data_IF_879948820178
#
_entry.id   IF_879948820178
#
_cell.length_a   1.000
_cell.length_b   1.000
_cell.length_c   1.000
_cell.angle_alpha   90.00
_cell.angle_beta   90.00
_cell.angle_gamma   90.00
#
_symmetry.space_group_name_H-M   'P 1'
#
loop_
_entity.id
_entity.type
_entity.pdbx_description
1 polymer ?
#
# COMPACT_ATOMS: atom_id res chain seq x y z
N UNK A 1 -19.58 31.12 -8.33
CA UNK A 1 -20.64 30.22 -8.09
C UNK A 1 -19.99 28.53 -7.42
N UNK A 2 -18.76 28.41 -7.97
CA UNK A 2 -18.65 26.71 -7.28
C UNK A 2 -17.76 27.19 -5.98
N UNK A 3 -16.87 28.13 -6.13
CA UNK A 3 -16.35 28.34 -4.68
C UNK A 3 -16.99 28.70 -3.47
N UNK A 4 -18.18 29.34 -3.78
CA UNK A 4 -19.46 29.19 -2.88
C UNK A 4 -19.94 27.99 -2.16
N UNK A 5 -19.77 27.23 -3.24
CA UNK A 5 -20.82 25.69 -2.61
C UNK A 5 -19.87 25.13 -1.72
N UNK A 6 -18.49 25.26 -2.01
CA UNK A 6 -17.71 24.42 -0.89
C UNK A 6 -17.18 25.28 0.48
N UNK A 7 -17.39 26.71 0.30
CA UNK A 7 -17.44 27.59 2.00
C UNK A 7 -19.16 27.06 2.23
N UNK A 8 -20.32 27.51 1.59
CA UNK A 8 -21.50 26.90 2.67
C UNK A 8 -21.32 25.20 2.64
N UNK A 9 -20.92 24.35 1.83
CA UNK A 9 -20.89 23.03 2.54
C UNK A 9 -20.00 22.73 4.12
N UNK A 10 -18.95 23.64 4.67
CA UNK A 10 -18.78 24.11 5.74
C UNK A 10 -19.15 24.62 6.59
N UNK A 11 -19.95 25.92 6.41
CA UNK A 11 -20.83 26.41 7.18
C UNK A 11 -21.96 26.40 7.24
N UNK A 12 -23.09 25.61 7.08
CA UNK A 12 -24.14 25.82 6.85
C UNK A 12 -24.69 24.77 7.89
N UNK A 13 -23.97 23.74 7.88
CA UNK A 13 -24.09 22.60 9.28
C UNK A 13 -25.19 21.25 8.62
N UNK A 14 -25.69 22.07 7.25
CA UNK A 14 -26.54 20.97 6.28
C UNK A 14 -25.72 20.06 5.50
N UNK A 15 -27.25 18.85 5.48
CA UNK A 15 -26.86 18.06 4.57
C UNK A 15 -26.49 18.04 2.92
N UNK A 16 -27.51 19.14 2.34
CA UNK A 16 -27.91 19.50 1.38
C UNK A 16 -26.57 19.97 0.62
N UNK A 17 -26.05 21.26 1.08
CA UNK A 17 -24.83 21.76 0.83
C UNK A 17 -23.91 20.71 -0.29
N UNK A 18 -23.70 19.83 1.37
CA UNK A 18 -22.23 18.73 1.39
C UNK A 18 -22.67 18.11 -0.21
N UNK A 19 -24.08 17.10 0.03
CA UNK A 19 -24.32 16.39 -1.32
C UNK A 19 -24.03 17.47 -2.64
N UNK A 20 -24.57 18.29 -2.83
CA UNK A 20 -24.18 18.98 -4.00
C UNK A 20 -22.78 19.43 -4.22
N UNK A 21 -21.99 19.55 -3.35
CA UNK A 21 -20.09 19.72 -3.28
C UNK A 21 -20.04 18.58 -4.07
N UNK A 22 -20.39 17.43 -3.58
CA UNK A 22 -20.39 15.93 -4.13
C UNK A 22 -20.74 16.17 -5.36
N UNK A 23 -21.34 15.97 -5.49
CA UNK A 23 -22.28 16.05 -7.12
C UNK A 23 -21.39 16.70 -8.33
N UNK A 24 -21.55 17.94 -7.84
CA UNK A 24 -20.48 19.02 -8.66
C UNK A 24 -18.95 18.29 -8.73
N UNK A 25 -18.63 17.71 -7.66
CA UNK A 25 -16.93 17.42 -7.81
C UNK A 25 -16.83 16.36 -8.35
N UNK A 26 -18.56 15.24 -8.58
CA UNK A 26 -18.30 14.34 -9.74
C UNK A 26 -18.45 14.27 -10.97
N UNK A 27 -19.56 15.32 -11.22
CA UNK A 27 -19.42 16.11 -12.45
C UNK A 27 -18.12 16.74 -13.02
N UNK A 28 -17.23 17.23 -12.44
CA UNK A 28 -15.83 17.82 -12.30
C UNK A 28 -14.95 16.10 -12.83
N UNK A 29 -15.51 15.35 -12.21
CA UNK A 29 -14.31 13.97 -12.26
C UNK A 29 -14.45 13.55 -13.70
N UNK A 30 -13.68 12.77 -14.50
CA UNK A 30 -13.57 12.13 -15.53
C UNK A 30 -12.95 13.05 -17.00
N UNK A 31 -12.44 14.36 -17.27
CA UNK A 31 -11.74 14.37 -18.05
C UNK A 31 -10.19 15.12 -17.34
N UNK A 32 -9.42 14.89 -18.55
CA UNK A 32 -8.23 15.13 -18.16
C UNK A 32 -7.46 16.51 -17.88
N UNK A 33 -7.25 16.89 -16.50
CA UNK A 33 -7.22 18.28 -16.60
C UNK A 33 -6.56 19.16 -16.95
N UNK A 34 -5.04 19.17 -18.32
CA UNK A 34 -4.71 19.06 -19.03
C UNK A 34 -4.97 20.38 -20.20
N UNK A 35 -6.76 19.87 -19.83
CA UNK A 35 -7.64 20.59 -21.10
C UNK A 35 -8.89 21.35 -20.63
N UNK A 36 -8.59 21.06 -18.56
CA UNK A 36 -9.30 22.19 -17.68
C UNK A 36 -9.02 23.69 -17.60
N UNK A 37 -9.90 24.59 -17.44
CA UNK A 37 -9.61 25.91 -17.38
C UNK A 37 -9.21 25.85 -15.63
N UNK A 38 -8.32 26.58 -15.41
CA UNK A 38 -7.43 27.09 -14.15
C UNK A 38 -8.20 27.43 -12.90
N UNK A 39 -9.89 27.72 -13.28
CA UNK A 39 -10.59 27.88 -12.47
C UNK A 39 -11.95 26.59 -11.72
N UNK A 40 -11.62 25.13 -12.78
CA UNK A 40 -12.02 24.61 -12.51
C UNK A 40 -11.28 23.29 -11.94
N UNK A 41 -9.60 23.61 -11.96
CA UNK A 41 -8.39 22.96 -10.68
C UNK A 41 -8.91 23.05 -9.41
N UNK A 42 -8.93 25.08 -9.32
CA UNK A 42 -9.17 25.73 -8.09
C UNK A 42 -10.43 25.04 -7.62
N UNK A 43 -11.46 25.11 -7.93
CA UNK A 43 -12.83 23.97 -7.38
C UNK A 43 -12.74 23.01 -6.99
N UNK A 44 -11.99 21.79 -7.65
CA UNK A 44 -11.67 20.60 -7.36
C UNK A 44 -10.79 20.43 -6.49
N UNK A 45 -9.75 21.55 -5.99
CA UNK A 45 -8.78 21.60 -4.89
C UNK A 45 -9.43 22.00 -3.46
N UNK A 46 -10.48 23.23 -3.70
CA UNK A 46 -10.97 23.44 -2.96
C UNK A 46 -11.92 22.78 -2.07
N UNK A 47 -13.08 22.01 -3.17
CA UNK A 47 -14.11 21.38 -2.90
C UNK A 47 -13.63 20.00 -1.98
N UNK A 48 -12.57 19.43 -2.45
CA UNK A 48 -12.06 18.10 -1.88
C UNK A 48 -11.15 18.28 -0.63
N UNK A 49 -11.03 19.61 -0.17
CA UNK A 49 -10.34 20.00 1.02
C UNK A 49 -11.59 20.68 2.12
N UNK A 50 -12.58 20.77 1.42
CA UNK A 50 -13.84 20.92 2.58
C UNK A 50 -14.38 19.31 2.50
N UNK A 51 -14.80 19.12 1.90
CA UNK A 51 -15.14 17.88 2.19
C UNK A 51 -14.68 17.02 2.94
N UNK A 52 -12.74 16.72 3.07
CA UNK A 52 -12.14 16.28 3.79
C UNK A 52 -12.03 17.01 5.08
N UNK A 53 -12.08 18.50 5.15
CA UNK A 53 -12.17 18.54 6.54
C UNK A 53 -13.57 18.53 7.01
N UNK A 54 -14.67 18.42 6.35
CA UNK A 54 -16.13 17.73 7.21
C UNK A 54 -15.89 16.39 7.30
N UNK A 55 -15.14 15.78 6.81
CA UNK A 55 -15.21 14.00 7.02
C UNK A 55 -14.05 13.55 7.76
N UNK A 56 -13.09 14.99 9.00
CA UNK A 56 -12.70 14.87 9.82
C UNK A 56 -11.07 14.12 9.35
N UNK A 57 -10.77 14.62 8.14
CA UNK A 57 -9.20 13.94 7.70
C UNK A 57 -8.55 15.15 7.93
N UNK A 58 -7.17 15.14 8.14
CA UNK A 58 -6.53 15.96 8.39
C UNK A 58 -5.79 16.53 7.13
N UNK A 59 -6.40 18.04 6.70
CA UNK A 59 -5.77 19.26 5.86
C UNK A 59 -4.36 18.65 5.43
N UNK A 60 -4.27 19.19 4.00
CA UNK A 60 -3.04 19.17 3.41
C UNK A 60 -2.18 20.67 3.72
N UNK A 61 -0.77 20.25 4.28
CA UNK A 61 -0.01 21.41 4.89
C UNK A 61 0.30 21.36 6.23
N UNK A 62 1.15 22.11 7.28
CA UNK A 62 1.64 21.78 8.27
C UNK A 62 0.66 22.46 9.06
N UNK A 63 -0.27 23.17 9.00
CA UNK A 63 -1.04 23.41 10.46
C UNK A 63 -2.60 23.50 9.55
N UNK A 64 -3.59 22.31 9.35
CA UNK A 64 -4.73 22.72 9.20
C UNK A 64 -5.65 21.81 10.30
N UNK A 65 -6.32 22.03 11.24
CA UNK A 65 -7.31 21.34 11.85
C UNK A 65 -8.32 20.70 11.09
N UNK A 66 -9.04 19.64 11.21
CA UNK A 66 -10.59 19.11 10.73
C UNK A 66 -11.48 20.52 11.20
N UNK A 67 -13.09 20.90 10.68
CA UNK A 67 -13.80 21.64 11.71
C UNK A 67 -14.80 21.08 12.64
N UNK A 68 -14.52 21.24 13.56
CA UNK A 68 -14.49 20.90 15.18
C UNK A 68 -15.74 20.98 15.47
N UNK A 69 -16.51 19.99 16.29
CA UNK A 69 -18.01 20.27 16.58
C UNK A 69 -18.87 19.60 15.48
N UNK A 70 -18.51 19.31 14.35
CA UNK A 70 -19.77 18.87 13.26
C UNK A 70 -20.58 17.89 13.88
N UNK A 71 -21.86 17.80 13.24
CA UNK A 71 -22.44 16.28 13.46
C UNK A 71 -21.91 15.36 13.08
N UNK A 72 -22.32 14.11 13.48
CA UNK A 72 -21.48 12.23 13.04
C UNK A 72 -21.87 12.37 11.84
N UNK A 73 -23.96 12.82 12.15
CA UNK A 73 -24.37 12.29 10.62
C UNK A 73 -23.74 13.10 9.04
N UNK A 74 -23.29 13.76 9.26
CA UNK A 74 -22.55 14.85 8.55
C UNK A 74 -21.39 14.83 8.22
N UNK A 75 -20.49 13.91 9.07
CA UNK A 75 -19.26 13.78 8.74
C UNK A 75 -19.21 12.57 7.71
N UNK A 76 -20.48 11.47 8.21
CA UNK A 76 -20.59 10.31 7.91
C UNK A 76 -20.79 10.49 6.41
N UNK A 77 -21.62 11.35 6.25
CA UNK A 77 -22.16 11.74 4.91
C UNK A 77 -21.02 12.48 3.53
N UNK A 78 -20.15 13.34 4.73
CA UNK A 78 -19.30 13.64 3.66
C UNK A 78 -18.04 12.98 3.65
N UNK A 79 -17.86 11.97 4.53
CA UNK A 79 -16.80 10.65 4.23
C UNK A 79 -17.46 10.09 2.31
N UNK A 80 -18.52 9.97 2.99
CA UNK A 80 -19.91 8.77 1.51
C UNK A 80 -19.21 9.52 0.48
N UNK A 81 -19.59 11.05 0.45
CA UNK A 81 -19.46 12.10 -0.75
C UNK A 81 -18.17 11.98 -1.31
N UNK A 82 -17.17 11.94 -0.73
CA UNK A 82 -15.62 12.27 -0.39
C UNK A 82 -14.94 10.93 -1.77
N UNK A 83 -15.50 9.66 -1.18
CA UNK A 83 -15.20 8.16 -1.44
C UNK A 83 -15.86 8.51 -2.87
N UNK A 84 -17.13 8.38 -3.18
CA UNK A 84 -17.40 9.04 -4.54
C UNK A 84 -16.70 9.52 -5.42
N UNK A 85 -16.13 11.07 -5.02
CA UNK A 85 -15.42 11.74 -5.77
C UNK A 85 -13.84 11.00 -6.06
N UNK A 86 -13.56 10.02 -4.94
CA UNK A 86 -12.03 9.19 -5.28
C UNK A 86 -11.94 8.28 -5.77
N UNK A 87 -13.34 7.77 -5.93
CA UNK A 87 -13.42 6.49 -6.92
C UNK A 87 -11.91 6.58 -7.74
N UNK A 88 -11.35 5.27 -7.82
CA UNK A 88 -10.31 4.83 -8.37
C UNK A 88 -9.90 4.56 -9.92
N UNK A 89 -9.48 5.22 -10.48
CA UNK A 89 -9.37 4.85 -11.94
C UNK A 89 -9.29 3.78 -12.44
N UNK A 90 -10.06 3.40 -13.44
CA UNK A 90 -10.19 1.67 -14.07
C UNK A 90 -8.95 1.50 -14.24
N UNK A 91 -7.67 2.12 -14.68
CA UNK A 91 -6.68 1.79 -15.31
C UNK A 91 -5.57 0.86 -14.09
N UNK A 92 -6.46 0.26 -13.55
CA UNK A 92 -5.30 -0.26 -12.39
C UNK A 92 -5.10 -1.60 -12.74
N UNK A 93 -4.10 -2.18 -12.68
CA UNK A 93 -3.72 -3.88 -12.80
C UNK A 93 -3.57 -4.01 -11.06
N UNK A 94 -4.43 -5.06 -11.10
CA UNK A 94 -4.27 -5.56 -9.88
C UNK A 94 -4.17 -4.69 -8.43
N UNK A 95 -3.92 -5.17 -7.67
CA UNK A 95 -3.56 -4.13 -6.30
C UNK A 95 -2.13 -2.96 -6.32
N UNK A 96 -2.10 -2.30 -7.94
CA UNK A 96 -1.63 -2.00 -8.84
C UNK A 96 -0.37 -1.02 -8.00
N UNK A 97 0.54 -1.17 -7.68
CA UNK A 97 1.58 -0.60 -6.91
C UNK A 97 1.86 0.72 -8.10
N UNK A 98 1.55 0.72 -9.17
CA UNK A 98 1.85 1.74 -10.42
C UNK A 98 0.49 2.55 -10.63
N UNK A 99 0.61 3.71 -11.12
CA UNK A 99 -0.27 4.63 -11.68
C UNK A 99 -0.27 5.73 -12.69
N UNK A 100 -0.60 5.88 -13.68
CA UNK A 100 -0.34 7.00 -14.69
C UNK A 100 -0.96 7.98 -14.45
N UNK A 101 -0.42 9.05 -14.55
CA UNK A 101 -0.99 10.42 -13.99
C UNK A 101 -0.55 11.92 -15.08
N UNK A 102 -1.18 11.86 -16.12
CA UNK A 102 -0.41 12.83 -17.34
C UNK A 102 1.27 12.13 -17.73
N UNK A 103 1.88 12.80 -17.56
CA UNK A 103 3.75 12.82 -17.76
C UNK A 103 4.25 12.03 -16.86
N UNK A 104 3.84 11.61 -15.27
CA UNK A 104 4.49 11.09 -14.36
C UNK A 104 3.38 9.87 -14.23
N UNK A 105 4.08 8.88 -13.51
CA UNK A 105 3.25 7.57 -13.03
C UNK A 105 3.54 7.57 -11.00
N UNK A 106 2.95 7.63 -10.63
CA UNK A 106 2.24 7.42 -9.13
C UNK A 106 3.36 5.93 -8.86
N UNK A 107 3.62 5.30 -8.28
CA UNK A 107 4.34 4.68 -7.73
C UNK A 107 4.24 4.01 -6.17
N UNK A 108 3.14 3.08 -5.88
CA UNK A 108 3.51 2.69 -4.36
C UNK A 108 4.94 1.94 -4.20
N UNK A 109 5.57 1.65 -2.85
CA UNK A 109 6.44 1.16 -2.82
C UNK A 109 6.66 0.26 -1.67
N UNK A 110 6.38 -0.76 -1.19
CA UNK A 110 6.15 -2.01 -0.11
C UNK A 110 7.78 -2.20 0.09
N UNK A 111 8.63 -1.35 1.14
CA UNK A 111 9.66 -1.99 1.59
C UNK A 111 9.60 -3.37 2.73
N UNK A 112 10.56 -3.88 2.56
CA UNK A 112 10.90 -5.09 3.56
C UNK A 112 10.70 -5.24 5.12
N UNK A 113 10.64 -3.63 5.92
CA UNK A 113 10.10 -3.61 6.93
C UNK A 113 8.51 -2.61 7.14
N UNK A 114 7.73 -2.87 6.19
CA UNK A 114 6.38 -2.74 5.87
C UNK A 114 6.12 -1.18 6.19
N UNK A 115 7.13 -0.71 5.47
CA UNK A 115 7.01 1.02 5.19
C UNK A 115 6.80 1.17 3.87
N UNK A 116 5.34 1.39 3.72
CA UNK A 116 4.53 1.82 2.13
C UNK A 116 5.13 3.23 1.89
N UNK A 117 5.76 3.66 0.78
CA UNK A 117 5.75 5.13 0.35
C UNK A 117 5.23 5.17 -0.73
N UNK A 118 4.96 6.28 -0.90
CA UNK A 118 4.21 6.98 -2.49
C UNK A 118 5.32 7.68 -2.98
N UNK A 119 6.06 7.19 -4.18
CA UNK A 119 6.81 8.12 -4.91
C UNK A 119 6.20 8.62 -6.15
N UNK A 120 6.63 9.20 -7.23
CA UNK A 120 6.76 9.45 -8.60
C UNK A 120 7.99 9.11 -9.21
N UNK A 121 7.29 9.27 -10.75
CA UNK A 121 8.58 8.93 -11.37
C UNK A 121 8.25 9.45 -12.54
N UNK A 122 9.05 10.52 -13.81
CA UNK A 122 8.82 11.21 -14.82
C UNK A 122 8.79 10.53 -16.23
N UNK A 123 8.48 10.95 -17.11
CA UNK A 123 8.70 10.11 -18.46
C UNK A 123 9.53 9.47 -18.69
N UNK A 124 10.85 9.77 -18.15
CA UNK A 124 12.16 9.40 -18.70
C UNK A 124 12.07 8.01 -17.44
N UNK A 125 11.44 7.41 -16.31
CA UNK A 125 11.08 6.50 -15.61
C UNK A 125 11.68 7.14 -14.58
N UNK A 126 12.21 8.66 -14.21
CA UNK A 126 13.10 8.46 -13.05
C UNK A 126 12.57 8.85 -11.75
N UNK A 127 13.10 8.29 -10.43
CA UNK A 127 12.39 8.57 -9.60
C UNK A 127 12.26 9.83 -8.90
N UNK A 128 11.34 10.59 -8.70
CA UNK A 128 11.34 12.11 -7.94
C UNK A 128 11.69 12.13 -6.59
N UNK A 129 12.06 13.09 -5.99
CA UNK A 129 12.32 13.39 -4.86
C UNK A 129 10.75 13.96 -3.61
N UNK A 130 10.42 14.30 -4.52
CA UNK A 130 9.19 15.16 -3.89
C UNK A 130 7.56 15.44 -5.09
N UNK A 131 6.35 14.91 -4.64
CA UNK A 131 5.85 14.81 -5.58
C UNK A 131 5.39 16.24 -6.55
N UNK A 132 5.29 15.90 -7.80
CA UNK A 132 5.11 16.93 -8.77
C UNK A 132 4.23 17.96 -8.07
N UNK A 133 4.32 19.24 -8.43
CA UNK A 133 3.42 20.13 -8.41
C UNK A 133 2.67 20.34 -9.46
N UNK A 134 2.85 19.91 -10.47
CA UNK A 134 1.69 20.02 -11.30
C UNK A 134 0.78 18.74 -11.45
N UNK A 135 1.11 17.73 -10.71
CA UNK A 135 0.29 16.68 -10.02
C UNK A 135 -0.75 16.80 -8.88
N UNK A 136 0.17 17.82 -7.72
CA UNK A 136 -0.80 18.25 -6.99
C UNK A 136 -1.89 19.34 -7.03
N UNK A 137 -1.37 20.13 -8.22
CA UNK A 137 -2.05 21.34 -8.91
C UNK A 137 -3.40 21.12 -10.21
N UNK A 138 -2.80 19.77 -10.81
CA UNK A 138 -3.58 20.09 -12.36
C UNK A 138 -3.96 18.58 -11.87
N UNK A 139 -3.49 17.40 -10.62
CA UNK A 139 -4.56 16.46 -10.76
C UNK A 139 -4.99 16.31 -9.03
N UNK A 140 -5.48 16.95 -8.98
CA UNK A 140 -6.14 17.14 -6.98
C UNK A 140 -6.80 15.80 -6.95
N UNK A 141 -7.80 15.67 -7.44
CA UNK A 141 -8.44 14.25 -7.75
C UNK A 141 -8.05 12.96 -7.62
N UNK A 142 -7.22 12.65 -8.66
CA UNK A 142 -6.20 11.74 -8.86
C UNK A 142 -5.08 11.47 -7.88
N UNK A 143 -4.65 12.32 -7.27
CA UNK A 143 -3.81 12.69 -6.19
C UNK A 143 -4.31 12.19 -4.70
N UNK A 144 -5.45 13.06 -4.69
CA UNK A 144 -6.83 12.57 -3.50
C UNK A 144 -6.86 11.10 -3.20
N UNK A 145 -6.88 10.59 -4.27
CA UNK A 145 -7.79 8.75 -4.27
C UNK A 145 -6.41 8.31 -4.48
N UNK A 146 -4.97 8.67 -4.67
CA UNK A 146 -3.84 8.03 -4.28
C UNK A 146 -3.61 8.01 -2.76
N UNK A 147 -4.11 9.28 -1.91
CA UNK A 147 -3.31 9.18 -0.77
C UNK A 147 -4.23 8.11 0.10
N UNK A 148 -5.54 8.00 -0.40
CA UNK A 148 -6.18 7.05 0.26
C UNK A 148 -5.87 5.77 0.07
N UNK A 149 -5.19 5.02 -1.23
CA UNK A 149 -4.98 4.00 -1.26
C UNK A 149 -3.96 3.74 -0.23
N UNK A 150 -3.13 5.12 -0.67
CA UNK A 150 -1.95 4.91 0.48
C UNK A 150 -1.81 4.06 2.15
N UNK A 151 -3.22 4.81 2.47
CA UNK A 151 -3.29 4.71 3.75
C UNK A 151 -4.34 2.67 3.75
N UNK A 152 -4.84 2.70 3.04
CA UNK A 152 -5.26 0.84 2.90
C UNK A 152 -4.15 -0.06 2.75
N UNK A 153 -3.00 0.57 1.65
CA UNK A 153 -2.23 -0.32 1.67
C UNK A 153 -1.60 -0.48 2.56
N UNK A 154 -1.48 0.38 3.55
CA UNK A 154 -0.21 0.84 4.79
C UNK A 154 -1.44 -0.44 5.92
N UNK A 155 -2.82 0.07 5.74
CA UNK A 155 -3.31 -0.82 6.50
C UNK A 155 -3.61 -2.65 6.21
N UNK A 156 -4.03 -2.61 4.92
CA UNK A 156 -3.04 -4.07 4.69
C UNK A 156 -1.56 -4.61 4.74
N UNK A 157 -0.70 -3.97 4.69
CA UNK A 157 0.59 -4.01 5.01
C UNK A 157 0.70 -4.61 6.96
N UNK A 158 0.09 -3.43 7.16
CA UNK A 158 0.25 -3.58 8.81
C UNK A 158 -0.31 -5.00 9.25
N UNK A 159 -1.95 -5.06 8.81
CA UNK A 159 -2.15 -6.47 9.24
C UNK A 159 -1.61 -7.81 8.30
N UNK A 160 -1.04 -7.86 7.23
CA UNK A 160 -0.22 -9.07 6.83
C UNK A 160 0.77 -9.05 8.13
N UNK A 161 1.39 -8.19 7.73
CA UNK A 161 3.05 -7.97 9.40
C UNK A 161 1.98 -9.15 10.79
N UNK A 162 0.85 -8.41 11.17
CA UNK A 162 0.12 -9.26 12.31
C UNK A 162 0.02 -10.51 12.23
N UNK A 163 -0.57 -10.74 11.31
CA UNK A 163 -0.49 -12.27 10.98
C UNK A 163 0.74 -12.68 10.67
N UNK A 164 1.81 -12.20 9.76
CA UNK A 164 3.06 -13.12 10.39
C UNK A 164 3.82 -13.20 11.47
N UNK A 165 3.37 -11.80 12.30
CA UNK A 165 3.90 -12.77 13.57
C UNK A 165 3.01 -13.23 14.91
N UNK A 166 1.48 -13.58 14.76
CA UNK A 166 0.69 -14.61 14.90
C UNK A 166 1.28 -15.59 14.74
N UNK A 167 1.58 -16.08 13.49
CA UNK A 167 2.09 -17.00 12.65
C UNK A 167 3.44 -17.68 13.16
N UNK A 168 4.08 -16.73 13.87
CA UNK A 168 5.43 -17.33 13.59
C UNK A 168 6.03 -18.10 14.76
N UNK A 169 5.54 -18.81 15.49
CA UNK A 169 5.42 -19.97 16.58
C UNK A 169 3.90 -20.19 16.56
N UNK A 170 3.71 -21.27 15.92
CA UNK A 170 3.14 -22.67 15.64
C UNK A 170 2.17 -22.59 14.61
N UNK A 171 3.16 -22.01 13.32
CA UNK A 171 2.32 -22.05 11.95
C UNK A 171 1.79 -23.32 11.28
N UNK A 172 0.42 -23.36 11.03
CA UNK A 172 0.18 -25.02 11.08
C UNK A 172 1.15 -25.20 9.34
N UNK A 173 1.16 -24.18 9.02
CA UNK A 173 1.75 -23.75 7.46
C UNK A 173 0.31 -24.40 6.24
N UNK A 174 1.16 -24.62 4.83
CA UNK A 174 -0.12 -24.13 3.83
C UNK A 174 0.45 -25.18 2.52
N UNK A 175 0.08 -25.48 2.05
CA UNK A 175 0.48 -26.01 0.48
C UNK A 175 1.33 -25.08 -0.45
N UNK A 176 2.19 -25.20 -0.61
CA UNK A 176 3.15 -23.91 -1.16
C UNK A 176 2.67 -23.58 -2.90
N UNK A 177 1.75 -24.01 -3.44
CA UNK A 177 0.84 -23.34 -3.84
C UNK A 177 0.36 -21.85 -3.92
N UNK A 178 -0.10 -22.43 -2.42
CA UNK A 178 -1.27 -21.28 -2.00
C UNK A 178 -0.56 -20.21 -1.55
N UNK A 179 0.69 -21.02 -0.49
CA UNK A 179 1.69 -20.01 0.12
C UNK A 179 2.44 -19.22 -1.21
N UNK A 180 2.73 -19.54 -2.37
CA UNK A 180 2.75 -18.84 -3.60
C UNK A 180 1.60 -17.68 -3.48
N UNK A 181 0.53 -18.12 -4.19
CA UNK A 181 -0.50 -16.93 -4.23
C UNK A 181 -0.89 -16.09 -3.19
N UNK A 182 -0.86 -16.35 -2.18
CA UNK A 182 -1.43 -15.18 -1.47
C UNK A 182 -0.57 -14.51 -0.45
N UNK A 183 0.72 -15.15 -0.57
CA UNK A 183 2.21 -14.28 -0.27
C UNK A 183 3.03 -13.84 -1.37
N UNK A 184 3.51 -14.32 -2.35
CA UNK A 184 4.30 -14.04 -3.13
C UNK A 184 4.05 -13.74 -4.41
N UNK A 185 2.95 -13.70 -5.17
CA UNK A 185 2.62 -13.18 -6.32
C UNK A 185 1.36 -12.04 -5.92
N UNK A 186 1.66 -11.94 -4.56
CA UNK A 186 1.10 -10.58 -4.35
C UNK A 186 1.59 -9.32 -4.18
N UNK A 187 1.65 -8.10 -5.38
CA UNK A 187 3.06 -7.51 -5.44
C UNK A 187 3.25 -6.85 -4.12
N UNK A 188 2.14 -6.06 -3.17
CA UNK A 188 2.18 -5.82 -2.55
C UNK A 188 2.44 -6.52 -1.18
N UNK A 189 2.43 -7.57 -0.86
CA UNK A 189 2.88 -8.45 0.06
C UNK A 189 4.38 -9.28 0.12
N UNK A 190 4.82 -9.22 -1.37
CA UNK A 190 5.78 -9.92 -1.77
C UNK A 190 7.10 -9.47 -1.05
N UNK A 191 7.27 -8.29 -0.92
CA UNK A 191 8.55 -7.76 -0.33
C UNK A 191 9.02 -8.42 0.84
N UNK A 192 7.66 -8.77 1.70
CA UNK A 192 7.04 -8.90 2.98
C UNK A 192 8.07 -10.54 3.15
N UNK A 193 7.32 -11.28 2.40
CA UNK A 193 7.31 -12.47 2.51
C UNK A 193 8.24 -12.99 2.08
N UNK A 194 8.94 -12.27 1.13
CA UNK A 194 10.75 -12.56 0.43
C UNK A 194 11.59 -12.04 1.87
N UNK A 195 11.27 -11.03 3.07
CA UNK A 195 11.93 -10.70 3.66
C UNK A 195 11.84 -11.91 5.00
N UNK A 196 11.24 -12.73 5.21
CA UNK A 196 10.80 -13.57 6.21
C UNK A 196 11.68 -15.04 5.59
N UNK A 197 12.50 -15.95 6.78
CA UNK A 197 12.18 -17.41 6.46
C UNK A 197 11.12 -17.77 6.62
N UNK A 198 11.25 -19.02 5.58
CA UNK A 198 10.45 -19.72 5.43
C UNK A 198 11.22 -22.15 5.62
N UNK A 199 10.04 -23.01 6.34
CA UNK A 199 10.54 -23.83 5.68
C UNK A 199 9.29 -25.06 5.16
N UNK A 200 10.37 -25.18 4.26
CA UNK A 200 9.02 -26.65 3.46
C UNK A 200 9.46 -27.65 3.91
N UNK A 201 8.61 -28.59 3.90
CA UNK A 201 8.74 -30.13 4.30
C UNK A 201 9.17 -31.06 3.02
N UNK A 202 10.26 -30.88 2.71
CA UNK A 202 10.29 -31.65 1.14
C UNK A 202 10.91 -33.62 1.43
N UNK A 203 10.61 -34.30 0.96
CA UNK A 203 11.49 -35.64 0.22
C UNK A 203 12.25 -36.21 1.21
N UNK A 204 13.44 -35.19 1.34
CA UNK A 204 14.99 -35.48 1.85
C UNK A 204 14.86 -34.38 2.85
N UNK A 205 14.02 -34.22 3.44
CA UNK A 205 14.00 -33.52 4.81
C UNK A 205 13.34 -31.86 4.88
N UNK A 206 13.02 -31.55 5.59
CA UNK A 206 12.98 -29.85 6.03
C UNK A 206 14.32 -29.00 5.43
N UNK A 207 13.80 -28.08 4.67
CA UNK A 207 14.66 -26.79 4.18
C UNK A 207 13.87 -25.35 4.38
N UNK A 208 15.01 -25.08 5.09
CA UNK A 208 14.55 -23.35 5.47
C UNK A 208 15.26 -22.95 4.70
N UNK A 209 14.49 -21.65 4.07
CA UNK A 209 15.41 -20.71 3.44
C UNK A 209 14.46 -19.26 3.15
N UNK A 210 14.96 -18.25 2.13
CA UNK A 210 14.03 -17.31 1.82
C UNK A 210 13.83 -17.27 0.71
N UNK A 211 12.65 -16.82 0.01
CA UNK A 211 11.72 -17.25 -1.01
C UNK A 211 12.82 -16.49 -2.31
N UNK A 212 13.12 -16.89 -3.17
CA UNK A 212 13.81 -16.75 -4.22
C UNK A 212 12.63 -16.96 -5.54
N UNK A 213 12.94 -16.02 -7.08
CA UNK A 213 12.18 -16.63 -8.29
C UNK A 213 13.13 -17.71 -8.77
N UNK A 214 12.26 -18.90 -9.16
CA UNK A 214 13.09 -19.96 -9.68
C UNK A 214 13.40 -20.00 -11.04
N UNK A 215 14.72 -20.06 -11.33
CA UNK A 215 14.66 -19.63 -13.35
C UNK A 215 14.30 -20.40 -14.20
N UNK A 216 13.32 -21.41 -14.26
CA UNK A 216 12.86 -22.33 -14.73
C UNK A 216 11.37 -21.30 -15.32
N UNK A 217 10.44 -20.34 -14.49
CA UNK A 217 9.55 -19.99 -14.74
C UNK A 217 9.09 -19.57 -13.40
N UNK A 218 7.61 -19.38 -13.09
CA UNK A 218 6.55 -18.67 -11.99
C UNK A 218 6.48 -19.67 -11.05
N UNK A 219 7.46 -20.58 -10.54
CA UNK A 219 7.94 -21.36 -9.48
C UNK A 219 8.58 -20.46 -8.21
N UNK A 220 8.39 -21.01 -7.22
CA UNK A 220 8.73 -19.92 -6.32
C UNK A 220 9.78 -21.16 -5.36
N UNK A 221 11.32 -20.73 -5.22
CA UNK A 221 12.08 -21.98 -4.27
C UNK A 221 12.43 -21.25 -3.32
N UNK A 222 13.36 -21.93 -2.24
CA UNK A 222 14.15 -21.35 -1.20
C UNK A 222 15.13 -21.18 -1.13
N UNK A 223 16.05 -20.15 -1.46
CA UNK A 223 17.59 -20.32 -1.23
C UNK A 223 17.86 -20.60 0.80
N UNK A 224 18.71 -21.47 1.33
CA UNK A 224 19.28 -21.60 2.04
C UNK A 224 20.23 -20.56 2.71
N UNK A 225 20.76 -21.02 4.16
CA UNK A 225 21.76 -19.84 4.13
C UNK A 225 23.30 -20.32 3.65
N UNK A 226 23.03 -20.94 3.25
CA UNK A 226 24.80 -22.01 2.26
C UNK A 226 24.88 -21.30 0.83
N UNK A 227 23.60 -20.61 0.08
CA UNK A 227 22.85 -20.74 -1.18
C UNK A 227 22.63 -21.36 -2.21
N UNK A 228 22.41 -22.63 -1.62
CA UNK A 228 21.82 -23.47 -2.85
C UNK A 228 20.37 -23.89 -2.88
N UNK A 229 19.64 -23.53 -3.92
CA UNK A 229 18.46 -22.99 -4.08
C UNK A 229 17.48 -24.58 -4.23
N UNK A 230 16.46 -24.89 -3.38
CA UNK A 230 15.65 -25.68 -3.12
C UNK A 230 14.41 -25.78 -3.90
N UNK A 231 14.34 -26.54 -4.70
CA UNK A 231 12.96 -26.42 -5.35
C UNK A 231 11.70 -26.97 -4.52
N UNK A 232 10.46 -26.28 -4.08
CA UNK A 232 9.38 -26.70 -3.36
C UNK A 232 8.17 -27.28 -4.29
N UNK A 233 7.71 -28.25 -4.25
CA UNK A 233 6.69 -28.84 -5.14
C UNK A 233 5.61 -28.39 -4.57
N UNK A 234 4.55 -27.73 -5.07
CA UNK A 234 3.63 -26.95 -4.97
C UNK A 234 2.29 -27.94 -3.63
N UNK A 235 2.70 -29.09 -3.75
CA UNK A 235 2.00 -29.79 -2.33
C UNK A 235 2.58 -30.00 -1.22
N UNK A 236 4.19 -29.72 -1.05
CA UNK A 236 4.78 -29.21 0.20
C UNK A 236 4.34 -28.46 1.03
N UNK A 237 4.44 -28.57 2.47
CA UNK A 237 4.01 -27.71 3.72
C UNK A 237 5.03 -26.96 3.57
N UNK A 238 4.72 -25.76 3.53
CA UNK A 238 5.37 -24.10 3.89
C UNK A 238 5.21 -23.30 4.86
N UNK A 239 5.83 -22.96 5.81
CA UNK A 239 5.44 -23.00 7.30
C UNK A 239 6.60 -21.85 7.54
N UNK A 240 5.80 -20.82 8.70
CA UNK A 240 7.23 -19.58 9.01
C UNK A 240 8.15 -20.28 9.42
N UNK A 241 9.47 -20.14 9.61
CA UNK A 241 10.57 -20.76 10.15
C UNK A 241 10.12 -20.35 11.52
N UNK A 242 10.43 -20.85 13.03
CA UNK A 242 10.23 -20.84 13.79
C UNK A 242 11.98 -20.56 14.70
N UNK A 243 12.55 -19.95 14.84
CA UNK A 243 13.86 -20.47 14.69
C UNK A 243 14.08 -21.29 16.93
N UNK A 244 12.70 -20.99 17.67
CA UNK A 244 12.66 -21.38 19.02
C UNK A 244 13.16 -23.14 19.06
N UNK A 245 12.34 -23.94 17.84
CA UNK A 245 12.50 -25.25 17.47
C UNK A 245 13.97 -25.76 16.71
N UNK A 246 14.40 -24.83 16.46
CA UNK A 246 15.77 -25.09 15.52
C UNK A 246 16.84 -25.47 16.23
N UNK A 247 18.23 -25.71 15.79
CA UNK A 247 19.68 -25.91 16.56
C UNK A 247 20.30 -24.56 16.13
N UNK A 248 21.16 -24.14 17.58
CA UNK A 248 21.84 -23.31 17.40
C UNK A 248 22.80 -22.91 16.08
N UNK A 249 23.16 -23.97 15.24
CA UNK A 249 24.04 -23.76 14.50
C UNK A 249 23.10 -22.69 13.23
N UNK A 250 22.02 -23.29 13.20
CA UNK A 250 20.96 -23.20 11.89
C UNK A 250 20.65 -21.72 12.29
N UNK A 251 20.35 -21.24 13.36
CA UNK A 251 19.98 -20.31 14.19
C UNK A 251 21.34 -19.27 13.53
N UNK A 252 22.77 -19.64 14.31
CA UNK A 252 23.93 -18.86 14.18
C UNK A 252 23.55 -18.55 12.19
N UNK A 253 23.88 -19.35 11.22
CA UNK A 253 23.93 -19.32 9.91
C UNK A 253 23.22 -18.08 9.48
N UNK A 254 21.64 -18.26 9.56
CA UNK A 254 20.72 -17.46 9.23
C UNK A 254 20.68 -16.24 10.10
N UNK A 255 21.03 -16.08 11.16
CA UNK A 255 21.74 -14.26 11.77
C UNK A 255 22.91 -14.00 11.06
N UNK A 256 23.71 -15.02 10.44
CA UNK A 256 25.21 -14.49 9.83
C UNK A 256 24.79 -13.54 8.38
N UNK A 257 23.57 -14.53 7.92
CA UNK A 257 23.28 -14.16 6.63
C UNK A 257 22.28 -13.15 6.30
N UNK A 258 21.44 -13.05 7.14
CA UNK A 258 20.26 -12.01 7.21
C UNK A 258 21.16 -10.52 7.48
N UNK A 259 22.20 -10.34 8.32
CA UNK A 259 23.45 -9.87 9.02
C UNK A 259 23.91 -9.24 7.60
N UNK A 260 24.27 -10.28 7.22
CA UNK A 260 25.47 -9.85 5.89
C UNK A 260 24.84 -9.04 4.78
N UNK A 261 23.47 -9.53 4.26
CA UNK A 261 22.65 -8.66 3.45
C UNK A 261 21.47 -7.06 4.21
N UNK A 262 21.64 -7.39 5.65
CA UNK A 262 20.91 -6.05 5.89
C UNK A 262 19.64 -6.14 5.46
N UNK A 263 19.29 -7.32 5.63
CA UNK A 263 17.84 -7.72 5.17
C UNK A 263 17.15 -7.57 6.40
N UNK A 264 16.44 -6.29 6.46
CA UNK A 264 15.02 -6.08 7.85
C UNK A 264 13.98 -7.13 7.19
N UNK A 265 13.70 -7.92 8.56
CA UNK A 265 12.69 -8.85 8.99
C UNK A 265 11.44 -7.87 9.18
N UNK A 266 10.44 -8.14 8.38
CA UNK A 266 8.81 -7.31 8.83
C UNK A 266 8.42 -7.58 10.00
N UNK A 267 8.76 -9.25 10.77
CA UNK A 267 8.71 -9.59 11.87
C UNK A 267 10.12 -10.17 12.14
N UNK A 268 10.24 -9.81 13.45
CA UNK A 268 11.57 -10.24 13.70
C UNK A 268 11.85 -11.90 14.34
N UNK A 269 12.17 -12.92 13.51
CA UNK A 269 12.04 -14.22 13.22
C UNK A 269 13.45 -14.40 14.24
N UNK A 270 15.10 -13.45 14.14
CA UNK A 270 16.09 -13.26 14.74
C UNK A 270 16.09 -12.35 15.01
N UNK A 271 16.83 -12.18 16.30
CA UNK A 271 17.42 -10.97 16.87
C UNK A 271 18.86 -10.42 16.08
N UNK A 272 18.71 -9.19 15.51
CA UNK A 272 19.85 -8.44 14.65
C UNK A 272 20.60 -7.84 15.88
N UNK A 273 21.53 -8.01 15.55
CA UNK A 273 22.46 -6.95 16.65
C UNK A 273 22.92 -6.09 16.11
#
# INVERSE_FOLDING_TARGET
VLGALAWAACVSGDEQPVRELGRALRHHTGRPLQQRPEAEAHFLRAGLAALGALAGEPGTGEHRRAVAGQPHALMALAREELDLVRELPPSWEGRGLRYRLGDYTAVFTVRPNGKVVLGFRDSRNRLLRRVPARVRERQPVPYAALRVRGEALRSDVAAYRALLGERLHGDPGMPAARWAADCLDEPALEWLSRAMLWQADLPDGPVVGRPVPHRSGLKWALLDAGHHVHEVPATAVVRLWDPRTADAADVAAWRAELSRRRLPQPVPQLPLE
#
